data_IF_670488036060
#
_entry.id   IF_670488036060
#
_cell.length_a   1.000
_cell.length_b   1.000
_cell.length_c   1.000
_cell.angle_alpha   90.00
_cell.angle_beta   90.00
_cell.angle_gamma   90.00
#
_symmetry.space_group_name_H-M   'P 1'
#
loop_
_entity.id
_entity.type
_entity.pdbx_description
1 polymer ?
#
# COMPACT_ATOMS: atom_id res chain seq x y z
N UNK A 1 -60.48 -47.57 9.27
CA UNK A 1 -59.99 -48.53 8.10
C UNK A 1 -59.38 -47.71 7.16
N UNK A 2 -57.89 -47.98 6.95
CA UNK A 2 -56.91 -48.21 6.22
C UNK A 2 -56.24 -46.90 5.45
N UNK A 3 -55.17 -46.19 6.67
CA UNK A 3 -53.84 -46.09 6.26
C UNK A 3 -53.26 -45.28 4.88
N UNK A 4 -52.17 -44.26 5.08
CA UNK A 4 -51.03 -44.60 3.87
C UNK A 4 -50.61 -43.10 3.82
N UNK A 5 -49.37 -42.15 3.76
CA UNK A 5 -47.90 -42.86 4.42
C UNK A 5 -46.88 -41.56 4.07
N UNK A 6 -46.27 -41.20 4.67
CA UNK A 6 -44.97 -40.37 4.98
C UNK A 6 -43.94 -41.22 5.42
N UNK A 7 -43.02 -41.34 4.84
CA UNK A 7 -41.36 -42.18 5.58
C UNK A 7 -40.63 -41.11 6.22
N UNK A 8 -39.73 -41.29 7.20
CA UNK A 8 -39.21 -40.67 8.10
C UNK A 8 -37.94 -41.79 8.18
N UNK A 9 -37.00 -41.37 7.95
CA UNK A 9 -35.49 -42.35 8.34
C UNK A 9 -34.38 -41.57 9.21
N UNK A 10 -34.80 -41.44 10.23
CA UNK A 10 -33.29 -41.47 11.43
C UNK A 10 -32.11 -40.66 10.99
N UNK A 11 -31.99 -40.05 12.06
CA UNK A 11 -30.43 -39.36 12.73
C UNK A 11 -30.03 -40.17 13.78
N UNK A 12 -29.02 -40.08 14.04
CA UNK A 12 -27.92 -40.60 15.48
C UNK A 12 -26.88 -40.27 15.73
N UNK A 13 -26.36 -38.99 15.71
CA UNK A 13 -25.78 -39.08 17.49
C UNK A 13 -24.17 -38.81 17.37
N UNK A 14 -23.59 -37.86 17.66
CA UNK A 14 -22.34 -37.70 18.24
C UNK A 14 -21.81 -37.06 19.32
N UNK A 15 -21.65 -37.47 20.84
CA UNK A 15 -21.28 -36.85 21.47
C UNK A 15 -20.08 -36.13 22.13
N UNK A 16 -18.93 -34.84 22.43
CA UNK A 16 -18.09 -34.88 22.93
C UNK A 16 -18.00 -34.07 24.22
N UNK A 17 -17.13 -34.94 25.03
CA UNK A 17 -16.56 -34.43 26.27
C UNK A 17 -15.44 -34.04 26.82
N UNK A 18 -14.99 -33.64 27.31
CA UNK A 18 -14.25 -32.39 27.55
C UNK A 18 -13.38 -32.73 29.06
N UNK A 19 -12.05 -33.35 28.74
CA UNK A 19 -10.84 -33.43 29.97
C UNK A 19 -10.01 -32.39 30.56
N UNK A 20 -10.27 -31.80 31.26
CA UNK A 20 -9.26 -30.68 31.68
C UNK A 20 -8.29 -31.47 32.33
N UNK A 21 -6.50 -31.49 32.10
CA UNK A 21 -5.63 -31.97 32.78
C UNK A 21 -4.90 -30.79 33.20
N UNK A 22 -4.62 -31.37 34.78
CA UNK A 22 -3.92 -29.80 35.20
C UNK A 22 -1.97 -29.91 35.19
N UNK A 23 -1.59 -28.92 35.56
CA UNK A 23 0.07 -28.36 35.50
C UNK A 23 0.47 -28.60 37.21
N UNK A 24 1.67 -29.39 36.34
CA UNK A 24 3.26 -29.88 37.28
C UNK A 24 4.11 -30.27 36.57
N UNK A 25 5.48 -29.69 37.43
CA UNK A 25 6.29 -28.91 36.96
C UNK A 25 8.03 -28.74 36.11
N UNK A 26 8.63 -27.64 36.22
CA UNK A 26 9.31 -27.47 34.82
C UNK A 26 10.50 -28.18 34.91
N UNK A 27 10.86 -29.69 34.29
CA UNK A 27 12.18 -30.19 34.36
C UNK A 27 12.49 -31.15 33.02
N UNK A 28 11.94 -30.80 32.12
CA UNK A 28 12.41 -31.66 30.67
C UNK A 28 12.27 -31.05 29.74
N UNK A 29 12.92 -29.96 29.68
CA UNK A 29 12.94 -29.10 28.00
C UNK A 29 14.04 -29.91 27.56
N UNK A 30 15.07 -30.65 27.30
CA UNK A 30 16.06 -31.49 26.44
C UNK A 30 15.52 -32.82 25.98
N UNK A 31 14.20 -32.94 26.63
CA UNK A 31 12.98 -34.51 26.00
C UNK A 31 12.44 -33.86 24.54
N UNK A 32 12.10 -32.87 24.54
CA UNK A 32 10.74 -32.19 23.87
C UNK A 32 11.33 -31.95 22.22
N UNK A 33 12.63 -31.25 22.06
CA UNK A 33 13.24 -30.61 21.57
C UNK A 33 13.76 -31.71 20.26
N UNK A 34 13.94 -32.73 21.02
CA UNK A 34 14.89 -33.95 20.39
C UNK A 34 13.78 -35.44 19.91
N UNK A 35 12.42 -34.99 20.37
CA UNK A 35 11.26 -35.88 19.27
C UNK A 35 10.32 -34.80 18.58
N UNK A 36 10.64 -33.32 18.25
CA UNK A 36 9.94 -31.90 16.90
C UNK A 36 10.82 -33.28 16.16
N UNK A 37 12.13 -33.30 16.16
CA UNK A 37 12.85 -33.04 15.13
C UNK A 37 13.19 -34.95 14.38
N UNK A 38 12.29 -35.48 14.66
CA UNK A 38 12.19 -36.91 14.40
C UNK A 38 11.02 -37.58 13.64
N UNK A 39 9.71 -36.44 14.06
CA UNK A 39 8.53 -36.64 13.24
C UNK A 39 8.44 -35.49 12.24
N UNK A 40 9.85 -34.66 11.91
CA UNK A 40 9.47 -33.36 10.44
C UNK A 40 10.25 -34.26 9.27
N UNK A 41 11.04 -35.66 8.94
CA UNK A 41 11.45 -35.85 8.44
C UNK A 41 11.36 -36.91 7.25
N UNK A 42 10.35 -37.64 7.30
CA UNK A 42 9.26 -38.95 6.84
C UNK A 42 7.77 -38.61 6.14
N UNK A 43 7.20 -37.47 6.63
CA UNK A 43 5.97 -36.94 5.73
C UNK A 43 5.94 -35.93 4.76
N UNK A 44 7.13 -35.19 4.71
CA UNK A 44 7.05 -34.35 3.11
C UNK A 44 7.46 -34.83 1.88
N UNK A 45 8.01 -36.01 1.61
CA UNK A 45 7.89 -36.28 0.03
C UNK A 45 7.03 -37.01 -0.56
N UNK A 46 6.23 -37.64 -0.04
CA UNK A 46 5.24 -38.59 -0.65
C UNK A 46 3.82 -37.84 -0.87
N UNK A 47 3.50 -36.27 -0.70
CA UNK A 47 2.23 -35.67 -1.06
C UNK A 47 2.59 -34.68 -2.43
N UNK A 48 3.60 -35.22 -3.21
CA UNK A 48 3.83 -34.29 -3.89
C UNK A 48 2.95 -34.95 -5.63
N UNK A 49 2.78 -36.57 -5.49
CA UNK A 49 1.79 -37.20 -6.63
C UNK A 49 0.44 -37.86 -6.27
N UNK A 50 -0.69 -36.80 -6.17
CA UNK A 50 -1.51 -37.05 -6.46
C UNK A 50 -2.94 -35.90 -6.57
N UNK A 51 -3.42 -36.01 -7.65
CA UNK A 51 -4.71 -34.64 -7.48
C UNK A 51 -4.09 -33.29 -7.80
N UNK A 52 -3.61 -32.87 -8.48
CA UNK A 52 -3.66 -32.17 -9.59
C UNK A 52 -4.59 -32.00 -10.15
N UNK A 53 -5.62 -31.85 -9.38
CA UNK A 53 -6.86 -31.39 -10.42
C UNK A 53 -6.62 -29.83 -10.21
N UNK A 54 -6.53 -29.26 -11.66
CA UNK A 54 -6.52 -27.76 -11.46
C UNK A 54 -8.01 -27.42 -11.69
N UNK A 55 -7.48 -27.03 -10.28
CA UNK A 55 -8.84 -25.81 -10.18
C UNK A 55 -8.48 -24.13 -10.68
N UNK A 56 -8.70 -24.47 -12.41
CA UNK A 56 -8.68 -23.01 -13.00
C UNK A 56 -9.42 -22.36 -12.42
N UNK A 57 -9.03 -21.11 -11.32
CA UNK A 57 -9.54 -20.01 -10.91
C UNK A 57 -9.87 -19.25 -12.06
N UNK A 58 -11.12 -19.12 -12.61
CA UNK A 58 -11.39 -17.65 -13.46
C UNK A 58 -10.46 -16.49 -13.05
N UNK A 59 -9.64 -16.27 -14.17
CA UNK A 59 -9.09 -15.23 -14.27
C UNK A 59 -9.64 -14.48 -15.06
N UNK A 60 -10.54 -14.19 -13.90
CA UNK A 60 -11.67 -13.01 -13.58
C UNK A 60 -11.10 -11.54 -13.21
N UNK A 61 -11.44 -10.78 -13.64
CA UNK A 61 -10.64 -9.06 -12.43
C UNK A 61 -10.61 -9.46 -11.31
N UNK A 62 -9.22 -9.00 -10.87
CA UNK A 62 -8.97 -8.62 -9.45
C UNK A 62 -9.84 -7.60 -9.21
N UNK A 63 -10.69 -8.07 -8.58
CA UNK A 63 -11.68 -7.12 -7.15
C UNK A 63 -10.63 -6.81 -6.67
N UNK A 64 -10.09 -5.66 -6.56
CA UNK A 64 -9.53 -5.16 -5.00
C UNK A 64 -10.58 -5.01 -4.40
N UNK A 65 -9.98 -5.63 -3.49
CA UNK A 65 -11.05 -5.57 -2.17
C UNK A 65 -11.51 -3.82 -2.07
N UNK A 66 -12.65 -4.18 -1.86
CA UNK A 66 -13.19 -2.79 -1.73
C UNK A 66 -12.73 -2.22 -0.71
N UNK A 67 -11.80 -1.23 -0.46
CA UNK A 67 -11.74 -0.19 0.67
C UNK A 67 -11.72 0.73 0.50
N UNK A 68 -12.78 1.32 1.23
CA UNK A 68 -13.20 2.27 2.00
C UNK A 68 -14.04 3.62 0.73
N UNK A 69 -13.88 4.69 0.83
CA UNK A 69 -15.62 5.60 0.81
C UNK A 69 -15.31 5.88 -0.90
N UNK A 70 -16.38 5.44 -1.34
CA UNK A 70 -16.82 5.58 -2.91
C UNK A 70 -16.33 6.74 -3.63
N UNK A 71 -15.22 6.55 -4.43
CA UNK A 71 -14.80 7.14 -5.34
C UNK A 71 -12.87 8.00 -5.03
N UNK A 72 -13.08 7.43 -3.71
CA UNK A 72 -11.47 8.01 -3.18
C UNK A 72 -10.67 6.57 -2.99
N UNK A 73 -9.60 6.34 -3.43
CA UNK A 73 -8.55 6.01 -4.09
C UNK A 73 -8.31 5.13 -2.64
N UNK A 74 -8.06 3.64 -2.04
CA UNK A 74 -8.22 3.00 -0.64
C UNK A 74 -6.29 3.55 -0.36
N UNK A 75 -5.70 3.60 -1.16
CA UNK A 75 -4.06 3.68 -1.14
C UNK A 75 -3.97 5.46 -0.13
N UNK A 76 -4.93 6.24 0.05
CA UNK A 76 -5.36 7.54 0.80
C UNK A 76 -5.57 7.17 1.76
N UNK A 77 -4.37 7.50 3.35
CA UNK A 77 -4.95 7.29 4.36
C UNK A 77 -6.04 8.55 4.54
N UNK A 78 -6.54 8.30 5.81
CA UNK A 78 -7.67 9.36 6.69
C UNK A 78 -7.14 10.42 6.76
N UNK A 79 -5.60 10.40 7.33
CA UNK A 79 -4.79 11.64 7.42
C UNK A 79 -4.16 12.34 6.57
N UNK A 80 -4.09 11.67 5.26
CA UNK A 80 -3.27 12.22 3.81
C UNK A 80 -4.54 12.76 3.37
N UNK A 81 -5.70 11.94 3.56
CA UNK A 81 -7.17 12.62 2.87
C UNK A 81 -7.14 13.94 3.89
N UNK A 82 -7.67 13.96 4.96
CA UNK A 82 -7.54 15.21 5.71
C UNK A 82 -6.78 16.48 5.34
N UNK A 83 -5.49 16.25 5.19
CA UNK A 83 -4.41 16.95 4.72
C UNK A 83 -4.51 17.71 3.50
N UNK A 84 -4.88 17.19 2.37
CA UNK A 84 -5.50 17.53 0.85
C UNK A 84 -6.46 18.24 1.31
N UNK A 85 -7.50 17.75 1.95
CA UNK A 85 -8.78 19.05 2.10
C UNK A 85 -8.27 20.26 3.05
N UNK A 86 -7.42 19.79 3.90
CA UNK A 86 -7.03 21.46 4.29
C UNK A 86 -5.95 22.26 3.63
N UNK A 87 -5.23 21.79 3.03
CA UNK A 87 -4.31 22.55 1.77
C UNK A 87 -4.96 23.56 1.21
N UNK A 88 -4.65 24.95 1.15
CA UNK A 88 -4.89 25.64 0.29
C UNK A 88 -4.37 25.96 -1.36
N UNK A 89 -5.21 26.89 -2.17
CA UNK A 89 -3.86 27.41 -3.12
C UNK A 89 -2.19 27.50 -3.12
N UNK A 90 -1.57 27.23 -3.83
CA UNK A 90 -0.41 27.36 -3.27
C UNK A 90 0.26 26.21 -2.24
N UNK A 91 -0.12 26.05 -1.55
CA UNK A 91 0.35 25.12 -0.71
C UNK A 91 0.77 23.55 -1.16
N UNK A 92 2.10 23.23 -0.89
CA UNK A 92 2.88 22.08 -1.30
C UNK A 92 2.90 20.82 -0.66
N UNK A 93 2.28 19.76 -1.03
CA UNK A 93 2.77 18.39 -0.92
C UNK A 93 3.86 17.51 -1.46
N UNK A 94 4.91 17.22 -1.10
CA UNK A 94 6.22 16.46 -1.18
C UNK A 94 6.03 14.68 -1.10
N UNK A 95 5.54 13.99 -1.81
CA UNK A 95 5.66 12.81 -1.64
C UNK A 95 7.00 12.09 -2.05
N UNK A 96 7.73 12.10 -0.79
CA UNK A 96 9.03 11.05 -0.47
C UNK A 96 9.45 9.65 -0.48
N UNK A 97 10.72 9.86 -1.32
CA UNK A 97 11.26 8.06 -1.74
C UNK A 97 11.60 7.73 0.03
N UNK A 98 11.96 6.13 0.26
CA UNK A 98 12.19 5.88 1.36
C UNK A 98 13.95 6.01 2.23
N UNK A 99 14.36 7.08 1.00
CA UNK A 99 15.75 7.53 1.81
C UNK A 99 15.50 8.82 2.10
N UNK A 100 14.57 9.59 1.72
CA UNK A 100 14.43 11.28 1.87
C UNK A 100 14.28 11.67 3.61
N UNK A 101 15.22 13.04 4.06
CA UNK A 101 15.34 13.00 5.21
C UNK A 101 13.83 13.80 5.97
N UNK A 102 12.85 13.51 5.24
CA UNK A 102 11.20 14.03 6.15
C UNK A 102 10.87 14.16 7.40
N UNK A 103 11.67 13.53 8.53
CA UNK A 103 11.55 13.77 9.55
C UNK A 103 12.71 15.15 10.28
N UNK A 104 13.69 15.73 9.03
CA UNK A 104 15.01 16.62 9.60
C UNK A 104 14.35 18.13 9.03
N UNK A 105 13.27 18.17 8.02
CA UNK A 105 13.25 18.76 7.50
C UNK A 105 12.13 20.49 8.01
N UNK A 106 11.27 20.10 8.87
CA UNK A 106 10.27 21.04 9.57
C UNK A 106 8.97 20.19 9.40
N UNK A 107 8.57 20.17 8.31
CA UNK A 107 6.96 19.58 7.70
C UNK A 107 6.71 18.84 8.73
N UNK A 108 5.11 18.68 8.64
CA UNK A 108 4.60 17.12 9.14
C UNK A 108 4.29 15.72 8.54
N UNK A 109 5.11 14.85 9.08
CA UNK A 109 5.79 13.81 8.07
C UNK A 109 4.31 12.78 8.10
N UNK A 110 3.61 12.46 7.07
CA UNK A 110 2.53 11.47 7.21
C UNK A 110 3.62 9.86 6.79
N UNK A 111 2.93 9.17 7.17
CA UNK A 111 3.78 7.58 6.87
C UNK A 111 2.72 6.74 5.65
N UNK A 112 3.26 6.23 5.04
CA UNK A 112 2.53 5.58 3.64
C UNK A 112 3.77 4.65 3.26
N UNK A 113 4.59 3.65 4.36
CA UNK A 113 5.56 2.73 4.33
C UNK A 113 4.80 1.88 3.47
N UNK A 114 5.16 1.02 2.20
CA UNK A 114 4.75 0.28 1.47
C UNK A 114 4.10 0.58 0.38
N UNK A 115 3.86 1.59 0.13
CA UNK A 115 3.22 1.97 -0.92
C UNK A 115 4.06 2.92 -1.99
N UNK A 116 3.94 2.72 -3.24
CA UNK A 116 4.80 3.33 -4.58
C UNK A 116 4.38 5.31 -4.59
N UNK A 117 5.14 5.81 -4.90
CA UNK A 117 4.48 7.10 -5.17
C UNK A 117 3.37 7.06 -6.93
N UNK A 118 4.37 6.91 -7.57
CA UNK A 118 3.36 6.46 -8.37
C UNK A 118 1.15 5.83 -8.22
N UNK A 119 1.33 5.21 -7.51
CA UNK A 119 0.11 4.81 -7.27
C UNK A 119 -0.63 5.61 -6.25
N UNK A 120 0.23 6.29 -5.62
CA UNK A 120 0.09 7.53 -4.77
C UNK A 120 -0.82 8.86 -5.82
N UNK A 121 0.47 9.07 -6.44
CA UNK A 121 -0.13 9.85 -7.34
C UNK A 121 -1.49 9.67 -8.57
N UNK A 122 -1.53 8.52 -9.03
CA UNK A 122 -2.90 7.86 -9.42
C UNK A 122 -4.33 8.48 -8.39
N UNK A 123 -4.13 8.25 -7.01
CA UNK A 123 -5.12 8.33 -6.15
C UNK A 123 -4.97 9.17 -5.46
N UNK A 124 -4.04 10.23 -6.08
CA UNK A 124 -4.11 12.34 -5.43
C UNK A 124 -4.48 13.06 -6.66
N UNK A 125 -4.13 12.64 -7.18
CA UNK A 125 -4.14 14.07 -8.53
C UNK A 125 -6.15 14.04 -8.91
N UNK A 126 -6.64 12.66 -8.74
CA UNK A 126 -8.15 12.85 -9.20
C UNK A 126 -8.55 13.69 -8.18
N UNK A 127 -8.27 14.10 -7.26
CA UNK A 127 -9.31 14.84 -5.62
C UNK A 127 -8.02 16.37 -6.00
N UNK A 128 -6.94 16.68 -6.88
CA UNK A 128 -6.44 17.64 -6.09
C UNK A 128 -5.95 18.21 -7.36
N UNK A 129 -6.20 19.43 -7.61
CA UNK A 129 -6.00 20.46 -8.73
C UNK A 129 -4.50 21.19 -9.16
N UNK A 130 -3.95 20.98 -9.61
CA UNK A 130 -2.65 21.21 -9.67
C UNK A 130 -2.62 22.79 -9.91
N UNK A 131 -1.70 23.98 -9.55
CA UNK A 131 -1.84 24.82 -10.10
C UNK A 131 -1.33 25.34 -11.12
N UNK A 132 -2.16 26.10 -11.85
CA UNK A 132 -2.54 26.58 -13.28
C UNK A 132 -1.50 27.90 -13.72
N UNK A 133 -1.23 28.80 -12.25
CA UNK A 133 -0.59 30.07 -12.38
C UNK A 133 0.57 29.86 -11.95
N UNK A 134 1.33 28.63 -11.91
CA UNK A 134 2.78 28.27 -11.94
C UNK A 134 3.14 27.70 -13.31
N UNK A 135 4.56 28.07 -13.67
CA UNK A 135 4.79 27.15 -14.84
C UNK A 135 5.16 25.69 -14.42
N UNK A 136 5.56 25.17 -13.51
CA UNK A 136 6.09 24.09 -13.30
C UNK A 136 5.19 23.46 -11.59
N UNK A 137 3.68 23.04 -11.94
CA UNK A 137 3.01 23.15 -10.77
C UNK A 137 3.69 21.73 -9.77
N UNK A 138 4.67 20.82 -10.93
CA UNK A 138 4.99 19.74 -10.02
C UNK A 138 6.44 19.56 -10.45
N UNK A 139 7.34 19.25 -9.49
CA UNK A 139 8.46 18.82 -9.27
C UNK A 139 9.67 17.53 -8.65
N UNK A 140 10.78 17.39 -9.65
CA UNK A 140 11.24 16.32 -9.17
C UNK A 140 12.69 16.48 -8.50
N UNK A 141 13.35 15.52 -8.12
CA UNK A 141 14.72 15.81 -7.66
C UNK A 141 15.87 15.67 -9.59
N UNK A 142 16.55 16.35 -9.71
CA UNK A 142 17.51 16.26 -10.71
C UNK A 142 18.89 15.53 -9.72
N UNK A 143 19.07 14.37 -10.89
CA UNK A 143 20.06 13.79 -10.36
C UNK A 143 21.32 14.47 -10.04
N UNK A 144 22.42 13.77 -9.21
CA UNK A 144 23.80 14.85 -8.98
C UNK A 144 24.83 14.47 -10.38
N UNK A 145 25.75 15.19 -10.08
CA UNK A 145 26.35 14.50 -11.27
C UNK A 145 27.07 13.07 -11.07
N UNK A 146 27.17 12.01 -11.98
CA UNK A 146 27.78 10.66 -12.04
C UNK A 146 26.44 10.03 -11.62
N UNK A 147 25.39 10.31 -11.42
CA UNK A 147 23.82 9.89 -11.16
C UNK A 147 22.73 9.36 -12.53
N UNK A 148 22.39 8.76 -12.22
CA UNK A 148 21.16 8.63 -12.90
C UNK A 148 19.84 8.70 -12.63
N UNK A 149 18.57 9.06 -13.24
CA UNK A 149 16.71 8.89 -12.91
C UNK A 149 17.04 7.31 -13.42
N UNK A 150 16.22 6.43 -12.89
CA UNK A 150 15.20 5.36 -13.57
C UNK A 150 13.95 5.86 -14.70
N UNK A 151 14.63 5.71 -16.02
CA UNK A 151 13.76 6.18 -16.49
C UNK A 151 11.89 5.53 -17.31
N UNK A 152 11.96 4.37 -16.09
CA UNK A 152 10.83 3.62 -15.85
C UNK A 152 9.52 4.77 -14.92
N UNK A 153 10.26 5.17 -13.74
CA UNK A 153 9.73 5.76 -12.93
C UNK A 153 9.33 6.90 -13.51
N UNK A 154 10.50 7.86 -14.05
CA UNK A 154 9.76 8.86 -14.51
C UNK A 154 9.06 8.67 -15.72
N UNK A 155 9.35 8.11 -16.03
CA UNK A 155 7.77 7.76 -16.81
C UNK A 155 6.70 7.80 -16.19
N UNK A 156 6.05 6.76 -15.67
CA UNK A 156 5.38 6.38 -14.66
C UNK A 156 4.35 7.64 -14.02
N UNK A 157 5.52 8.46 -13.37
CA UNK A 157 5.24 9.95 -12.95
C UNK A 157 4.53 10.57 -14.25
N UNK A 158 5.14 10.70 -14.79
CA UNK A 158 4.95 11.62 -16.41
C UNK A 158 3.59 11.23 -16.31
N UNK A 159 3.26 10.06 -17.29
CA UNK A 159 1.60 9.58 -17.21
C UNK A 159 0.63 10.03 -16.78
N UNK A 160 1.00 9.68 -14.95
CA UNK A 160 -0.19 9.72 -13.69
C UNK A 160 -0.30 11.50 -13.81
N UNK A 161 0.80 12.14 -13.90
CA UNK A 161 0.61 13.95 -13.94
C UNK A 161 -0.01 14.60 -15.33
N UNK A 162 0.46 13.64 -16.51
CA UNK A 162 0.21 14.16 -17.80
C UNK A 162 -1.74 14.17 -17.95
N UNK A 163 -2.52 13.07 -17.06
CA UNK A 163 -3.85 13.08 -17.06
C UNK A 163 -4.48 14.51 -16.48
N UNK A 164 -3.71 14.94 -16.07
CA UNK A 164 -4.32 16.71 -15.22
C UNK A 164 -3.87 17.64 -14.99
N UNK A 165 -2.62 17.87 -15.76
CA UNK A 165 -1.83 18.70 -16.26
C UNK A 165 -0.62 18.75 -17.45
N UNK A 166 -0.99 19.78 -18.45
CA UNK A 166 -0.16 19.54 -19.40
C UNK A 166 1.15 20.33 -19.69
N UNK A 167 1.89 21.09 -18.13
CA UNK A 167 2.68 21.66 -17.69
C UNK A 167 4.02 20.05 -17.78
N UNK A 168 5.28 20.44 -17.97
CA UNK A 168 6.13 19.47 -18.34
C UNK A 168 6.30 19.30 -16.18
N UNK A 169 6.99 18.09 -15.40
CA UNK A 169 7.71 17.78 -14.45
C UNK A 169 9.24 18.49 -15.01
N UNK A 170 9.17 19.35 -13.11
CA UNK A 170 10.49 19.74 -13.38
C UNK A 170 11.60 19.44 -12.70
N UNK A 171 12.90 19.70 -12.96
CA UNK A 171 14.01 18.97 -12.43
C UNK A 171 14.46 19.91 -11.23
N UNK A 172 14.43 19.98 -10.24
CA UNK A 172 15.00 20.61 -9.19
C UNK A 172 16.63 20.32 -8.48
N UNK A 173 17.27 21.08 -8.40
CA UNK A 173 18.91 21.12 -8.14
C UNK A 173 18.41 20.35 -6.74
N UNK A 174 19.43 19.39 -6.01
CA UNK A 174 18.85 18.64 -4.60
C UNK A 174 18.68 19.46 -3.46
N UNK A 175 19.79 20.30 -3.45
CA UNK A 175 19.49 21.52 -2.04
C UNK A 175 17.91 22.62 -2.64
N UNK A 176 18.23 23.05 -3.76
CA UNK A 176 16.85 23.88 -3.82
C UNK A 176 15.90 22.74 -3.80
N UNK A 177 15.49 21.52 -3.97
CA UNK A 177 14.43 20.38 -3.75
C UNK A 177 14.09 20.62 -2.24
N UNK A 178 15.58 20.52 -1.54
CA UNK A 178 15.39 20.39 -0.31
C UNK A 178 14.73 22.02 0.68
N UNK A 179 15.17 23.27 0.09
CA UNK A 179 14.42 24.26 0.42
C UNK A 179 13.12 24.58 0.18
N UNK A 180 12.31 23.86 -1.01
CA UNK A 180 10.93 23.96 -1.45
C UNK A 180 10.00 22.54 -0.25
N UNK A 181 10.99 21.75 0.23
CA UNK A 181 10.21 20.87 1.10
C UNK A 181 10.01 21.42 2.10
N UNK A 182 10.93 21.85 2.87
CA UNK A 182 10.65 22.61 3.90
C UNK A 182 9.58 23.85 4.26
N UNK A 183 9.51 24.67 3.12
CA UNK A 183 8.21 25.28 3.16
C UNK A 183 6.91 24.33 2.81
N UNK A 184 6.54 22.82 2.33
CA UNK A 184 5.67 22.24 2.20
C UNK A 184 4.56 21.85 3.69
N UNK A 185 3.44 22.24 2.99
CA UNK A 185 2.23 22.14 3.90
C UNK A 185 2.45 20.55 4.82
N UNK A 186 3.36 19.56 3.82
CA UNK A 186 3.41 18.04 4.46
C UNK A 186 3.94 17.50 3.63
N UNK A 187 5.01 16.31 3.99
CA UNK A 187 5.34 15.48 3.65
C UNK A 187 5.09 13.97 3.87
N UNK A 188 4.83 13.30 2.93
CA UNK A 188 4.54 11.90 2.59
C UNK A 188 5.15 10.94 2.29
N UNK A 189 5.62 10.30 3.72
CA UNK A 189 7.34 9.17 3.11
C UNK A 189 6.70 8.08 3.01
N UNK A 190 6.89 7.46 1.69
CA UNK A 190 6.59 6.42 1.14
C UNK A 190 7.77 5.13 1.34
N UNK A 191 7.15 4.48 0.66
CA UNK A 191 8.01 2.86 0.10
C UNK A 191 8.31 2.83 -0.81
N UNK A 192 8.80 3.94 -1.73
CA UNK A 192 9.48 4.17 -2.66
C UNK A 192 10.57 3.75 -2.86
N UNK A 193 11.65 2.98 -3.45
CA UNK A 193 13.03 2.93 -3.20
C UNK A 193 13.91 3.29 -4.64
N UNK A 194 13.02 3.44 -5.57
CA UNK A 194 14.23 4.21 -6.35
C UNK A 194 14.77 5.59 -5.89
N UNK A 195 16.06 5.90 -6.09
CA UNK A 195 16.56 7.35 -5.83
C UNK A 195 16.19 8.01 -6.99
N UNK A 196 16.21 9.43 -6.22
CA UNK A 196 15.14 10.61 -6.97
C UNK A 196 13.91 10.18 -7.09
N UNK A 197 12.83 9.98 -6.13
CA UNK A 197 11.74 9.22 -6.30
C UNK A 197 10.68 10.62 -5.93
N UNK A 198 11.47 11.41 -5.07
CA UNK A 198 10.99 12.79 -4.73
C UNK A 198 10.02 13.12 -5.67
N UNK A 199 8.62 13.60 -5.50
CA UNK A 199 8.18 14.34 -6.17
C UNK A 199 7.35 15.55 -4.99
N UNK A 200 7.37 17.29 -5.66
CA UNK A 200 6.17 17.87 -4.53
C UNK A 200 5.30 18.30 -5.82
N UNK A 201 4.10 18.67 -5.40
CA UNK A 201 2.98 18.97 -5.99
C UNK A 201 2.52 20.33 -5.23
N UNK A 202 2.15 21.42 -6.32
CA UNK A 202 1.60 22.48 -5.92
C UNK A 202 0.52 22.53 -6.18
N UNK A 203 -0.45 22.41 -5.30
CA UNK A 203 -2.33 22.56 -4.87
C UNK A 203 -2.74 24.04 -6.08
N UNK A 204 -3.15 23.73 -6.63
CA UNK A 204 -4.18 25.05 -7.50
C UNK A 204 -5.47 25.72 -6.43
N UNK A 205 -6.44 26.41 -7.24
CA UNK A 205 -7.75 26.52 -7.05
C UNK A 205 -8.54 25.33 -7.68
N UNK A 206 -9.07 24.75 -7.01
CA UNK A 206 -10.28 23.81 -7.11
C UNK A 206 -11.26 24.36 -7.76
N UNK A 207 -11.81 23.75 -8.92
CA UNK A 207 -13.31 24.74 -9.31
C UNK A 207 -14.10 24.49 -8.63
N UNK A 208 -15.02 25.76 -8.11
CA UNK A 208 -16.33 25.78 -7.54
C UNK A 208 -17.64 25.06 -8.90
N UNK A 209 -18.05 24.27 -8.57
CA UNK A 209 -19.70 24.10 -9.37
C UNK A 209 -20.54 25.02 -9.65
#
# INVERSE_FOLDING_TARGET
MVDGGCGIVRSSSFSLQYVVASVRPWSDLHNIIARINFLYEFACVDAIQANVLSVQLPVGSREVVDAMLKGIAPCISPELLKSLAEMGHGDKIVLADAHFPSHTLGPRVIRADGLGIPELLRGILPLFELDAYVAHPVAMMAPVAGDSLDADYVHSCSEEVAHHCQSAIDFVERFAFYDLARTAYCIVHTGETRKYGNIILQKGVTPCP
#
